data_IF_049529533047
#
_entry.id   IF_049529533047
#
_cell.length_a   1.000
_cell.length_b   1.000
_cell.length_c   1.000
_cell.angle_alpha   90.00
_cell.angle_beta   90.00
_cell.angle_gamma   90.00
#
_symmetry.space_group_name_H-M   'P 1'
#
loop_
_entity.id
_entity.type
_entity.pdbx_description
1 polymer ?
#
# COMPACT_ATOMS: atom_id res chain seq x y z
N UNK A 1 10.72 -17.61 -6.15
CA UNK A 1 9.57 -17.07 -5.41
C UNK A 1 9.70 -15.56 -5.10
N UNK A 2 8.59 -14.51 -6.11
CA UNK A 2 8.82 -13.51 -5.27
C UNK A 2 8.63 -12.69 -4.03
N UNK A 3 9.30 -12.20 -3.09
CA UNK A 3 9.10 -11.62 -1.80
C UNK A 3 8.48 -10.19 -1.86
N UNK A 4 7.57 -10.12 -0.79
CA UNK A 4 6.96 -8.64 -0.45
C UNK A 4 7.23 -8.41 1.01
N UNK A 5 8.07 -7.49 0.98
CA UNK A 5 8.70 -7.11 2.24
C UNK A 5 7.92 -6.04 3.04
N UNK A 6 7.22 -6.03 3.77
CA UNK A 6 6.37 -4.50 4.29
C UNK A 6 6.73 -4.16 5.31
N UNK A 7 7.20 -3.05 5.46
CA UNK A 7 7.28 -1.78 6.20
C UNK A 7 7.27 -0.47 6.65
N UNK A 8 6.90 -0.37 7.96
CA UNK A 8 6.00 1.06 7.89
C UNK A 8 6.81 2.21 7.86
N UNK A 9 6.37 3.49 7.33
CA UNK A 9 7.12 4.69 7.71
C UNK A 9 6.18 5.54 8.80
N UNK A 10 7.03 6.46 9.14
CA UNK A 10 6.66 7.60 10.26
C UNK A 10 7.24 8.70 10.00
N UNK A 11 6.81 9.53 9.94
CA UNK A 11 7.50 11.15 9.70
C UNK A 11 6.84 11.58 8.57
N UNK A 12 7.99 12.53 7.91
CA UNK A 12 8.04 12.96 6.24
C UNK A 12 8.23 11.93 5.31
N UNK A 13 7.85 11.95 3.98
CA UNK A 13 8.34 11.27 3.18
C UNK A 13 9.37 11.51 2.21
N UNK A 14 9.86 12.68 2.72
CA UNK A 14 10.85 13.16 1.78
C UNK A 14 12.25 12.84 2.30
N UNK A 15 11.92 11.45 3.10
CA UNK A 15 13.12 10.81 4.23
C UNK A 15 13.50 9.54 3.02
N UNK A 16 12.33 9.01 2.70
CA UNK A 16 12.40 7.65 2.22
C UNK A 16 12.69 7.89 0.08
N UNK A 17 11.97 9.37 -0.33
CA UNK A 17 12.60 9.99 -1.93
C UNK A 17 13.89 9.64 -1.33
N UNK A 18 14.53 10.66 -0.59
CA UNK A 18 15.68 11.15 -0.84
C UNK A 18 16.47 9.33 -0.79
N UNK A 19 16.72 8.83 0.18
CA UNK A 19 17.06 7.18 0.02
C UNK A 19 16.86 6.42 -0.81
N UNK A 20 15.75 6.50 -1.82
CA UNK A 20 15.14 6.09 -3.03
C UNK A 20 15.78 6.22 -4.33
N UNK A 21 16.03 8.03 -4.32
CA UNK A 21 16.23 8.31 -5.31
C UNK A 21 17.99 8.82 -5.37
N UNK A 22 18.66 8.71 -4.48
CA UNK A 22 19.60 9.35 -3.72
C UNK A 22 21.04 8.35 -5.06
N UNK A 23 21.45 10.00 -5.53
CA UNK A 23 22.39 9.52 -6.69
C UNK A 23 22.48 8.89 -7.61
N UNK A 24 20.74 9.38 -8.23
CA UNK A 24 20.63 8.81 -9.55
C UNK A 24 20.03 6.77 -9.79
N UNK A 25 20.31 6.13 -8.29
CA UNK A 25 20.04 4.94 -8.76
C UNK A 25 18.73 4.53 -8.90
N UNK A 26 17.56 5.12 -9.15
CA UNK A 26 16.50 5.12 -9.55
C UNK A 26 16.67 4.65 -11.35
N UNK A 27 16.23 3.63 -11.45
CA UNK A 27 16.02 3.00 -13.02
C UNK A 27 14.53 3.69 -13.84
N UNK A 28 13.37 3.59 -12.99
CA UNK A 28 12.88 3.88 -13.32
C UNK A 28 11.61 4.53 -12.50
N UNK A 29 10.25 5.44 -12.51
CA UNK A 29 9.42 5.79 -11.61
C UNK A 29 8.19 4.94 -12.12
N UNK A 30 7.20 4.93 -11.20
CA UNK A 30 5.56 4.84 -11.80
C UNK A 30 4.69 5.63 -10.76
N UNK A 31 4.18 6.78 -10.97
CA UNK A 31 3.25 7.24 -9.86
C UNK A 31 1.72 7.39 -10.28
N UNK A 32 1.16 7.63 -8.95
CA UNK A 32 -0.73 7.47 -9.14
C UNK A 32 -1.23 8.16 -8.11
N UNK A 33 -2.45 9.03 -8.66
CA UNK A 33 -3.22 9.85 -8.07
C UNK A 33 -2.26 10.99 -7.42
N UNK A 34 -1.49 11.25 -8.01
CA UNK A 34 -0.13 12.65 -7.29
C UNK A 34 -0.81 13.30 -8.58
N UNK A 35 -0.09 14.65 -8.47
CA UNK A 35 -0.30 15.67 -10.02
C UNK A 35 0.58 15.32 -11.33
N UNK A 36 0.80 14.09 -11.21
CA UNK A 36 1.27 13.17 -11.96
C UNK A 36 1.00 12.11 -12.03
N UNK A 37 0.27 10.94 -13.17
CA UNK A 37 -0.47 9.69 -12.84
C UNK A 37 -0.28 9.15 -14.56
N UNK A 38 0.52 8.11 -13.83
CA UNK A 38 0.72 7.10 -15.09
C UNK A 38 -0.28 7.01 -16.18
N UNK A 39 -1.61 6.89 -15.42
CA UNK A 39 -2.57 6.84 -16.41
C UNK A 39 -3.31 7.69 -17.52
N UNK A 40 -2.14 8.68 -17.29
CA UNK A 40 -2.60 9.94 -18.26
C UNK A 40 -1.34 10.45 -18.51
N UNK A 41 0.02 9.46 -18.23
CA UNK A 41 1.32 10.36 -18.84
C UNK A 41 1.36 10.43 -20.47
N UNK A 42 0.25 9.97 -21.41
CA UNK A 42 0.14 10.44 -22.54
C UNK A 42 0.05 12.19 -23.00
N UNK A 43 -1.02 12.53 -21.79
CA UNK A 43 -1.18 14.12 -21.82
C UNK A 43 -0.53 15.05 -21.20
N UNK A 44 0.56 14.24 -20.20
CA UNK A 44 1.29 15.23 -19.11
C UNK A 44 2.43 15.04 -19.35
N UNK A 45 3.35 14.18 -19.98
CA UNK A 45 4.87 14.05 -20.54
C UNK A 45 5.64 14.10 -19.43
N UNK A 46 7.00 13.19 -19.66
CA UNK A 46 7.89 13.50 -18.71
C UNK A 46 8.38 14.35 -18.23
N UNK A 47 8.03 15.62 -18.27
CA UNK A 47 8.41 17.09 -17.44
C UNK A 47 7.81 17.12 -16.41
N UNK A 48 6.16 17.04 -16.62
CA UNK A 48 5.16 16.87 -15.23
C UNK A 48 5.80 15.55 -14.40
N UNK A 49 6.26 14.32 -14.81
CA UNK A 49 6.94 13.41 -14.22
C UNK A 49 8.10 13.55 -13.12
N UNK A 50 9.23 14.34 -13.74
CA UNK A 50 10.12 14.87 -13.37
C UNK A 50 9.74 16.02 -12.16
N UNK A 51 8.92 16.81 -12.47
CA UNK A 51 8.47 17.82 -11.89
C UNK A 51 7.48 17.50 -9.98
N UNK A 52 6.99 16.18 -10.60
CA UNK A 52 6.13 15.66 -9.34
C UNK A 52 7.29 15.49 -8.42
N UNK A 53 6.92 16.45 -7.13
CA UNK A 53 7.60 16.61 -5.79
C UNK A 53 6.66 15.63 -5.00
N UNK A 54 6.24 14.15 -5.32
CA UNK A 54 5.50 12.50 -4.89
C UNK A 54 5.23 12.52 -3.48
N UNK A 55 6.57 13.16 -2.69
CA UNK A 55 6.90 12.82 -1.09
C UNK A 55 6.49 14.26 -0.45
N UNK A 56 5.72 15.28 -1.24
CA UNK A 56 5.48 16.84 -0.74
C UNK A 56 4.44 16.52 -0.47
N UNK A 57 3.39 16.03 -1.94
CA UNK A 57 2.35 15.71 -2.29
C UNK A 57 1.43 15.01 -1.10
N UNK A 58 2.23 13.95 -0.79
CA UNK A 58 2.19 12.86 -0.06
C UNK A 58 1.96 13.28 1.42
N UNK A 59 2.91 14.20 1.78
CA UNK A 59 2.78 14.73 2.82
C UNK A 59 1.04 15.89 3.19
N UNK A 60 1.55 16.85 1.96
CA UNK A 60 0.43 18.02 2.02
C UNK A 60 -1.36 17.36 2.04
N UNK A 61 -1.27 16.07 1.10
CA UNK A 61 -2.29 15.51 1.84
C UNK A 61 -2.82 14.51 3.07
N UNK A 62 -1.90 13.94 3.83
CA UNK A 62 -1.58 13.75 5.02
C UNK A 62 -2.06 14.90 6.27
N UNK A 63 -1.82 15.96 6.04
CA UNK A 63 -2.06 17.10 6.47
C UNK A 63 -3.24 17.76 6.25
N UNK A 64 -3.73 17.85 5.23
CA UNK A 64 -5.37 18.01 4.89
C UNK A 64 -6.09 17.05 5.26
N UNK A 65 -6.02 15.54 5.66
CA UNK A 65 -7.14 14.87 6.11
C UNK A 65 -6.74 14.54 7.30
N UNK A 66 -5.90 15.57 8.12
CA UNK A 66 -5.18 14.96 9.28
C UNK A 66 -4.93 13.62 9.67
N UNK A 67 -4.47 12.95 8.81
CA UNK A 67 -3.63 11.34 9.16
C UNK A 67 -2.44 11.20 9.56
N UNK A 68 -2.02 12.25 9.86
CA UNK A 68 -0.71 12.67 10.44
C UNK A 68 -0.38 12.47 11.58
N UNK A 69 -1.93 13.05 12.23
CA UNK A 69 -1.70 13.25 13.95
C UNK A 69 -1.18 11.46 14.53
N UNK A 70 -0.62 12.23 16.00
CA UNK A 70 -0.36 10.72 16.80
C UNK A 70 -2.09 10.19 17.21
N UNK A 71 -1.92 8.44 17.37
CA UNK A 71 -2.70 8.36 17.54
C UNK A 71 -2.63 7.98 19.14
N UNK A 72 -3.37 7.77 20.32
CA UNK A 72 -2.90 7.15 21.25
C UNK A 72 -1.67 7.61 21.89
N UNK A 73 -1.08 8.59 21.49
CA UNK A 73 0.04 8.76 22.35
C UNK A 73 1.28 8.23 21.38
N UNK A 74 1.37 7.70 20.24
CA UNK A 74 1.71 7.26 19.81
C UNK A 74 1.96 7.68 18.18
N UNK A 75 3.36 7.93 17.83
CA UNK A 75 3.53 8.29 15.91
C UNK A 75 2.44 7.64 15.39
N UNK A 76 2.47 8.51 13.99
CA UNK A 76 1.35 8.08 13.19
C UNK A 76 1.96 7.38 12.13
N UNK A 77 1.68 6.13 11.92
CA UNK A 77 2.19 5.45 10.58
C UNK A 77 1.82 6.63 9.73
N UNK A 78 2.83 7.17 7.93
CA UNK A 78 2.37 8.09 8.07
C UNK A 78 2.90 7.53 6.35
N UNK A 79 3.54 6.30 6.06
CA UNK A 79 3.19 5.78 5.17
C UNK A 79 3.39 4.09 4.75
N UNK A 80 3.18 3.34 3.85
CA UNK A 80 3.42 1.90 3.95
C UNK A 80 4.72 1.81 2.70
N UNK A 81 5.73 1.21 3.16
CA UNK A 81 7.17 0.81 2.13
C UNK A 81 6.97 -0.60 2.01
N UNK A 82 6.55 -0.95 0.63
CA UNK A 82 6.68 -2.60 -0.12
C UNK A 82 7.51 -2.56 -0.50
N UNK A 83 8.87 -3.80 -0.20
CA UNK A 83 9.74 -3.65 -1.42
C UNK A 83 9.76 -5.11 -1.44
N UNK A 84 9.32 -5.11 -2.96
CA UNK A 84 8.82 -6.14 -3.81
C UNK A 84 9.85 -6.66 -4.85
N UNK A 85 10.66 -7.73 -4.72
CA UNK A 85 11.85 -8.66 -5.30
C UNK A 85 11.29 -9.75 -6.01
N UNK A 86 11.74 -9.97 -7.32
CA UNK A 86 11.51 -11.25 -8.04
C UNK A 86 12.61 -12.27 -7.71
N UNK A 87 11.95 -13.19 -7.89
CA UNK A 87 12.73 -14.47 -7.54
C UNK A 87 14.81 -14.27 -8.18
N UNK A 88 15.41 -14.76 -8.07
CA UNK A 88 16.59 -15.00 -9.01
C UNK A 88 16.90 -15.22 -9.86
N UNK A 89 15.38 -16.67 -10.22
CA UNK A 89 15.75 -17.36 -11.14
C UNK A 89 14.50 -17.23 -12.56
N UNK A 90 14.31 -15.82 -12.11
CA UNK A 90 13.08 -15.63 -13.34
C UNK A 90 13.74 -14.61 -14.64
N UNK A 91 14.98 -14.04 -14.23
CA UNK A 91 15.78 -12.91 -14.93
C UNK A 91 14.64 -12.22 -15.80
N UNK A 92 13.81 -11.89 -14.67
CA UNK A 92 12.78 -10.44 -14.58
C UNK A 92 13.58 -9.66 -15.57
N UNK A 93 13.29 -8.66 -16.75
CA UNK A 93 13.48 -7.30 -17.49
C UNK A 93 12.67 -6.12 -16.54
N UNK A 94 13.13 -4.77 -16.36
CA UNK A 94 12.66 -3.75 -15.94
C UNK A 94 10.88 -3.73 -16.06
N UNK A 95 10.33 -3.91 -17.16
CA UNK A 95 9.60 -4.15 -18.11
C UNK A 95 8.17 -4.39 -17.26
N UNK A 96 8.48 -5.89 -17.40
CA UNK A 96 7.82 -6.88 -16.65
C UNK A 96 7.51 -6.84 -15.24
N UNK A 97 8.68 -6.10 -14.77
CA UNK A 97 8.48 -5.81 -13.04
C UNK A 97 8.23 -4.37 -12.78
N UNK A 98 7.89 -3.62 -13.51
CA UNK A 98 6.82 -2.27 -13.79
C UNK A 98 5.54 -2.61 -13.44
N UNK A 99 4.89 -3.71 -14.75
CA UNK A 99 3.64 -4.47 -14.83
C UNK A 99 3.17 -5.34 -13.61
N UNK A 100 4.23 -5.97 -13.29
CA UNK A 100 3.57 -6.88 -11.96
C UNK A 100 3.66 -5.77 -10.88
N UNK A 101 4.56 -4.66 -10.62
CA UNK A 101 3.93 -4.12 -9.63
C UNK A 101 3.34 -2.89 -9.41
N UNK A 102 2.90 -2.41 -10.72
CA UNK A 102 1.71 -1.56 -11.09
C UNK A 102 0.65 -1.94 -10.95
N UNK A 103 0.15 -2.77 -11.63
CA UNK A 103 -0.53 -3.79 -11.16
C UNK A 103 -0.78 -4.29 -9.78
N UNK A 104 0.11 -4.74 -8.95
CA UNK A 104 -0.37 -5.20 -7.58
C UNK A 104 -0.76 -4.13 -6.49
N UNK A 105 -0.27 -2.62 -7.21
CA UNK A 105 0.02 -1.87 -6.10
C UNK A 105 -1.74 -1.16 -6.14
N UNK A 106 -1.95 -1.26 -7.56
CA UNK A 106 -3.32 -0.70 -8.15
C UNK A 106 -4.67 -1.54 -7.28
N UNK A 107 -4.17 -2.45 -7.28
CA UNK A 107 -5.41 -3.58 -7.07
C UNK A 107 -5.40 -3.75 -5.86
N UNK A 108 -4.70 -3.19 -4.86
CA UNK A 108 -4.91 -3.07 -3.24
C UNK A 108 -4.88 -1.80 -2.80
N UNK A 109 -4.37 -0.84 -3.21
CA UNK A 109 -4.25 0.87 -3.20
C UNK A 109 -4.05 1.84 -3.99
N UNK A 110 -5.68 1.51 -4.90
CA UNK A 110 -6.40 2.23 -5.78
C UNK A 110 -6.72 3.53 -5.16
N UNK A 111 -7.17 3.97 -4.27
CA UNK A 111 -7.60 5.08 -3.52
C UNK A 111 -6.97 6.06 -2.62
N UNK A 112 -4.94 5.57 -2.81
CA UNK A 112 -4.11 6.03 -2.50
C UNK A 112 -3.45 6.75 -3.17
N UNK A 113 -2.38 7.67 -2.88
CA UNK A 113 -1.30 8.29 -3.62
C UNK A 113 -0.56 7.16 -3.50
N UNK A 114 0.26 6.36 -4.41
CA UNK A 114 1.07 5.50 -4.91
C UNK A 114 2.55 5.99 -4.99
N UNK A 115 3.62 5.87 -5.11
CA UNK A 115 5.50 6.40 -6.10
C UNK A 115 6.03 4.96 -5.84
N UNK A 116 6.42 4.32 -6.87
CA UNK A 116 7.31 3.55 -7.57
C UNK A 116 8.45 3.49 -8.06
N UNK A 117 9.66 3.18 -7.14
CA UNK A 117 10.50 3.43 -7.70
C UNK A 117 11.46 2.27 -7.52
N UNK A 118 11.96 1.77 -8.86
CA UNK A 118 12.78 0.59 -8.97
C UNK A 118 14.34 1.13 -8.69
N UNK A 119 15.14 -0.31 -8.81
CA UNK A 119 16.33 0.01 -8.84
C UNK A 119 17.07 -1.69 -8.67
N UNK A 120 18.14 -1.47 -9.28
CA UNK A 120 18.62 -2.59 -9.35
C UNK A 120 20.52 -2.84 -8.72
N UNK A 121 20.27 -1.99 -7.79
CA UNK A 121 21.52 -1.77 -6.52
C UNK A 121 21.72 -3.03 -5.44
N UNK A 122 21.24 -4.24 -5.86
CA UNK A 122 21.53 -5.54 -4.99
C UNK A 122 23.10 -6.09 -5.25
N UNK A 123 23.49 -6.67 -4.87
CA UNK A 123 24.54 -7.70 -5.68
C UNK A 123 24.62 -8.51 -6.67
N UNK A 124 23.40 -8.67 -7.60
CA UNK A 124 23.05 -9.59 -8.61
C UNK A 124 22.31 -9.09 -9.86
N UNK A 125 22.49 -7.41 -8.91
CA UNK A 125 21.86 -6.78 -10.55
C UNK A 125 20.24 -7.28 -10.92
N UNK A 126 19.79 -7.58 -9.74
CA UNK A 126 18.40 -8.12 -9.71
C UNK A 126 17.32 -7.11 -9.92
N UNK A 127 16.38 -6.06 -10.74
CA UNK A 127 15.44 -5.45 -10.58
C UNK A 127 14.69 -5.40 -9.63
N UNK A 128 14.03 -4.90 -8.83
CA UNK A 128 13.30 -4.45 -7.38
C UNK A 128 12.48 -3.13 -7.67
N UNK A 129 11.50 -3.28 -6.97
CA UNK A 129 10.18 -2.22 -6.90
C UNK A 129 10.12 -1.79 -5.07
N UNK A 130 10.11 -0.26 -5.38
CA UNK A 130 10.18 0.10 -3.93
C UNK A 130 8.38 0.92 -3.93
N UNK A 131 7.67 -0.02 -3.26
CA UNK A 131 6.54 0.59 -3.45
C UNK A 131 5.89 1.48 -2.31
N UNK A 132 6.26 3.16 -1.98
CA UNK A 132 5.47 3.75 -1.40
C UNK A 132 3.81 4.06 -1.37
N UNK A 133 2.88 3.65 -0.25
CA UNK A 133 1.86 3.95 -0.56
C UNK A 133 1.72 4.87 0.71
N UNK A 134 0.85 6.64 0.35
CA UNK A 134 0.24 6.75 1.25
C UNK A 134 -0.52 6.03 2.59
N UNK A 135 -0.41 7.15 3.55
CA UNK A 135 -1.36 6.27 4.75
C UNK A 135 -2.94 6.71 4.56
N UNK A 136 -2.93 8.36 3.80
CA UNK A 136 -4.34 8.97 3.73
C UNK A 136 -4.84 8.00 2.74
N UNK A 137 -6.75 7.76 2.05
CA UNK A 137 -6.99 7.17 1.54
C UNK A 137 -7.75 8.69 1.29
N UNK A 138 -7.89 8.71 -0.26
CA UNK A 138 -8.24 9.76 -0.87
C UNK A 138 -9.58 10.10 -0.92
N UNK A 139 -10.32 8.76 -0.96
CA UNK A 139 -11.89 8.55 -1.40
C UNK A 139 -12.57 8.83 -0.13
N UNK A 140 -11.93 8.37 1.51
CA UNK A 140 -12.59 8.60 2.42
C UNK A 140 -11.60 9.45 3.68
N UNK A 141 -10.57 9.76 3.69
CA UNK A 141 -10.15 10.72 4.20
C UNK A 141 -9.89 9.70 5.43
N UNK A 142 -9.31 8.85 5.52
CA UNK A 142 -9.36 8.00 6.86
C UNK A 142 -7.87 7.35 6.19
N UNK A 143 -7.12 6.77 7.60
CA UNK A 143 -5.85 6.17 7.24
C UNK A 143 -6.11 4.98 6.74
N UNK A 144 -5.08 4.55 6.06
CA UNK A 144 -5.13 3.29 5.22
C UNK A 144 -5.17 1.97 6.45
N UNK A 145 -6.39 0.99 6.54
CA UNK A 145 -6.64 -0.23 6.39
C UNK A 145 -5.75 -1.25 6.11
N UNK A 146 -5.00 -2.06 6.77
CA UNK A 146 -5.21 -3.69 5.80
C UNK A 146 -5.47 -5.01 6.62
N UNK A 147 -6.65 -4.61 6.06
CA UNK A 147 -7.65 -6.24 7.16
C UNK A 147 -7.17 -7.71 7.15
N UNK A 148 -6.12 -7.78 5.76
CA UNK A 148 -5.75 -9.40 5.25
C UNK A 148 -4.75 -9.02 5.02
N UNK A 149 -3.44 -8.81 5.47
CA UNK A 149 -1.82 -8.48 5.20
C UNK A 149 -1.27 -9.74 4.64
N UNK A 150 -1.93 -10.85 5.58
CA UNK A 150 -1.78 -12.02 4.11
C UNK A 150 -2.02 -12.62 2.82
N UNK A 151 -3.27 -11.59 2.44
CA UNK A 151 -3.64 -11.75 1.13
C UNK A 151 -2.66 -10.73 0.15
N UNK A 152 -1.84 -9.80 0.73
CA UNK A 152 -1.29 -8.98 -0.28
C UNK A 152 -0.02 -9.84 -0.88
N UNK A 153 0.76 -10.34 0.11
CA UNK A 153 1.73 -11.39 -0.82
C UNK A 153 1.01 -12.75 -1.33
N UNK A 154 -0.56 -13.43 -1.14
CA UNK A 154 -0.89 -14.29 -1.80
C UNK A 154 -1.13 -13.82 -3.10
N UNK A 155 -2.18 -12.65 -3.27
CA UNK A 155 -2.32 -12.13 -4.82
C UNK A 155 -1.01 -12.10 -5.51
N UNK A 156 0.16 -11.55 -4.78
CA UNK A 156 1.45 -11.10 -5.83
C UNK A 156 1.94 -12.48 -6.18
N UNK A 157 2.17 -13.69 -5.33
CA UNK A 157 2.26 -14.63 -5.91
C UNK A 157 1.47 -15.51 -7.36
N UNK A 158 0.09 -15.26 -7.22
CA UNK A 158 -0.85 -15.44 -8.10
C UNK A 158 -0.51 -14.93 -8.99
N UNK A 159 -0.07 -13.32 -9.18
CA UNK A 159 -0.20 -12.25 -10.53
C UNK A 159 1.28 -12.27 -10.69
N UNK A 160 1.90 -13.02 -10.23
CA UNK A 160 3.64 -13.50 -10.97
C UNK A 160 3.27 -14.99 -11.66
N UNK A 161 2.47 -15.89 -10.74
CA UNK A 161 2.34 -17.08 -11.92
C UNK A 161 1.84 -17.09 -12.87
N UNK A 162 0.34 -16.09 -13.16
CA UNK A 162 -0.31 -15.70 -14.39
C UNK A 162 1.06 -15.14 -15.26
N UNK A 163 1.70 -14.71 -15.07
CA UNK A 163 2.59 -13.90 -16.19
C UNK A 163 4.00 -15.04 -16.33
N UNK A 164 4.07 -16.02 -15.75
CA UNK A 164 4.54 -17.15 -15.97
C UNK A 164 5.82 -17.45 -14.88
N UNK A 165 6.09 -16.67 -14.30
CA UNK A 165 6.69 -16.34 -12.85
C UNK A 165 6.98 -17.19 -11.41
N UNK A 166 8.37 -17.34 -11.05
CA UNK A 166 7.90 -18.32 -10.19
C UNK A 166 7.08 -17.88 -8.85
N UNK A 167 6.39 -18.36 -8.45
CA UNK A 167 5.37 -18.42 -7.62
C UNK A 167 5.14 -18.99 -7.00
N UNK A 168 4.56 -18.86 -5.82
CA UNK A 168 4.25 -20.13 -4.02
C UNK A 168 3.32 -21.17 -5.22
N UNK A 169 4.18 -22.37 -4.94
CA UNK A 169 3.12 -23.31 -5.54
C UNK A 169 1.94 -23.60 -4.23
N UNK A 170 0.80 -23.70 -4.55
CA UNK A 170 0.05 -23.75 -3.38
C UNK A 170 0.31 -25.86 -3.26
N UNK A 171 0.99 -26.44 -3.62
CA UNK A 171 1.53 -27.90 -3.34
C UNK A 171 2.17 -27.90 -1.97
N UNK A 172 2.21 -27.03 -1.19
CA UNK A 172 2.76 -27.61 -0.12
C UNK A 172 2.02 -28.88 1.10
N UNK A 173 3.09 -29.42 0.73
CA UNK A 173 2.79 -30.90 1.60
C UNK A 173 2.08 -30.45 3.02
N UNK A 174 0.89 -31.06 3.88
CA UNK A 174 0.73 -30.61 4.98
C UNK A 174 1.63 -30.67 5.86
N UNK A 175 1.97 -29.43 6.73
CA UNK A 175 3.15 -29.16 7.12
C UNK A 175 2.74 -29.86 8.29
N UNK A 176 3.68 -31.09 8.58
CA UNK A 176 3.97 -32.10 9.60
C UNK A 176 3.77 -31.57 11.13
N UNK A 177 2.78 -32.22 11.46
CA UNK A 177 2.01 -31.22 12.85
C UNK A 177 3.23 -30.78 13.76
N UNK A 178 3.53 -29.29 14.61
CA UNK A 178 4.62 -29.46 15.31
C UNK A 178 3.89 -30.20 16.60
N UNK A 179 5.01 -30.47 17.30
CA UNK A 179 4.68 -31.25 18.20
C UNK A 179 4.24 -30.16 19.41
N UNK A 180 3.21 -30.47 19.41
CA UNK A 180 1.93 -29.90 20.79
C UNK A 180 3.00 -30.21 21.78
N UNK A 181 3.77 -29.40 22.37
CA UNK A 181 4.51 -29.46 23.56
C UNK A 181 3.38 -29.15 25.09
N UNK A 182 2.55 -30.03 25.20
CA UNK A 182 1.52 -30.00 26.17
C UNK A 182 2.15 -29.08 27.46
N UNK A 183 0.70 -28.14 27.55
CA UNK A 183 1.28 -27.48 28.83
C UNK A 183 -0.15 -27.20 29.30
N UNK A 184 -0.71 -28.27 30.38
CA UNK A 184 -1.29 -28.07 30.74
C UNK A 184 -1.17 -27.46 32.17
N UNK A 185 -2.58 -26.43 32.20
CA UNK A 185 -2.85 -25.46 33.79
C UNK A 185 -3.59 -24.43 33.21
N UNK A 186 -4.70 -23.94 33.97
CA UNK A 186 -5.25 -22.87 34.33
C UNK A 186 -6.29 -21.89 33.33
N UNK A 187 -7.45 -22.40 33.76
CA UNK A 187 -8.59 -21.18 32.88
C UNK A 187 -8.21 -19.97 32.80
N UNK A 188 -8.64 -19.19 32.06
CA UNK A 188 -8.91 -17.43 32.36
C UNK A 188 -10.23 -16.82 31.33
N UNK A 189 -10.58 -15.87 31.52
CA UNK A 189 -12.09 -16.18 31.57
C UNK A 189 -11.91 -15.60 29.57
N UNK A 190 -13.15 -16.14 29.31
CA UNK A 190 -13.47 -15.97 28.07
C UNK A 190 -13.66 -14.58 26.86
N UNK A 191 -12.72 -13.84 26.16
CA UNK A 191 -12.61 -12.71 25.31
C UNK A 191 -13.93 -11.97 24.64
N UNK A 192 -13.99 -11.15 25.23
CA UNK A 192 -15.04 -10.26 24.81
C UNK A 192 -14.66 -10.10 23.34
N UNK A 193 -15.64 -10.85 22.39
CA UNK A 193 -15.55 -10.63 20.81
C UNK A 193 -16.81 -10.44 20.58
N UNK A 194 -17.65 -10.02 21.12
CA UNK A 194 -19.16 -10.39 21.09
C UNK A 194 -19.91 -8.95 21.08
N UNK A 195 -19.29 -8.12 21.15
CA UNK A 195 -20.16 -6.57 21.87
C UNK A 195 -20.60 -5.58 20.54
N UNK A 196 -19.34 -5.83 19.64
CA UNK A 196 -19.08 -4.52 19.02
C UNK A 196 -20.02 -4.69 17.39
N UNK A 197 -20.84 -5.64 16.88
CA UNK A 197 -21.31 -5.79 15.88
C UNK A 197 -23.20 -5.22 15.83
N UNK A 198 -23.74 -4.73 17.27
CA UNK A 198 -24.81 -4.18 17.26
C UNK A 198 -24.61 -2.62 17.45
N UNK A 199 -23.58 -2.29 17.36
CA UNK A 199 -23.73 -0.36 17.95
C UNK A 199 -23.85 0.55 15.95
N UNK A 200 -23.50 -0.41 15.28
CA UNK A 200 -23.41 0.32 13.64
C UNK A 200 -24.95 0.31 12.82
N UNK A 201 -25.87 -0.34 13.31
CA UNK A 201 -26.74 -0.12 12.58
C UNK A 201 -27.99 0.54 13.22
N UNK A 202 -27.71 1.75 14.36
CA UNK A 202 -28.74 2.50 15.05
C UNK A 202 -28.73 3.54 14.66
N UNK A 203 -27.03 4.18 14.19
CA UNK A 203 -26.93 5.71 13.51
C UNK A 203 -27.18 6.37 12.78
N UNK A 204 -27.62 5.39 11.04
CA UNK A 204 -27.97 5.84 10.05
C UNK A 204 -28.98 6.32 10.08
N UNK A 205 -29.78 6.17 11.01
CA UNK A 205 -31.39 6.42 10.55
C UNK A 205 -31.67 8.16 11.12
N UNK A 206 -30.69 8.71 11.08
CA UNK A 206 -31.12 10.75 11.51
C UNK A 206 -29.98 11.33 10.81
N UNK A 207 -30.08 11.22 9.65
CA UNK A 207 -29.68 12.52 9.14
C UNK A 207 -30.23 12.67 7.62
N UNK A 208 -31.61 13.46 7.81
CA UNK A 208 -32.81 14.54 7.59
C UNK A 208 -31.71 15.39 7.10
N UNK A 209 -31.28 15.89 5.61
CA UNK A 209 -31.30 16.62 4.63
C UNK A 209 -31.84 17.30 4.82
N UNK A 210 -32.38 18.77 5.17
CA UNK A 210 -33.30 19.75 4.75
C UNK A 210 -32.86 20.59 3.69
N UNK A 211 -33.95 20.09 2.60
CA UNK A 211 -33.53 20.69 1.29
C UNK A 211 -33.47 22.80 1.15
N UNK A 212 -32.26 23.19 0.89
CA UNK A 212 -31.99 24.60 1.05
C UNK A 212 -33.08 25.00 -0.14
N UNK A 213 -34.45 25.76 0.72
CA UNK A 213 -35.63 26.44 0.52
C UNK A 213 -34.97 27.53 -1.11
N UNK A 214 -35.16 27.13 -2.35
CA UNK A 214 -35.40 28.15 -3.61
C UNK A 214 -35.96 29.36 -3.12
N UNK A 215 -35.54 30.88 -3.16
CA UNK A 215 -36.12 32.05 -2.99
C UNK A 215 -36.71 31.75 -4.58
N UNK A 216 -37.62 32.64 -4.34
CA UNK A 216 -39.01 33.16 -5.14
C UNK A 216 -38.26 33.97 -6.36
N UNK A 217 -38.87 34.41 -7.16
CA UNK A 217 -39.00 36.04 -8.12
C UNK A 217 -39.39 36.72 -8.05
N UNK A 218 -39.07 38.02 -7.91
CA UNK A 218 -39.61 39.45 -7.79
C UNK A 218 -40.07 39.66 -9.02
#
# INVERSE_FOLDING_TARGET
MPILKPISGHGSTGGIRRYLEKGGRALARDLFNLSYDERDAGALGEDAKEACAWDAEMDATRAAFGTDAPWRGKPARTFKHFVLSPDPGDDIDLATLRELACSWALRHFDDHEIAIVYHDDNARGIPHAHIVVNNANLRTGYRMQTQHPEDLNRDLQDMARERGLSGLSNDRAPESPSKARGRAGAGGPRSRRSVYLGRAEKELSLIHISEPTRPEPI
#
